data_IF_256556982060
#
_entry.id   IF_256556982060
#
_cell.length_a   1.000
_cell.length_b   1.000
_cell.length_c   1.000
_cell.angle_alpha   90.00
_cell.angle_beta   90.00
_cell.angle_gamma   90.00
#
_symmetry.space_group_name_H-M   'P 1'
#
loop_
_entity.id
_entity.type
_entity.pdbx_description
1 polymer ?
#
# COMPACT_ATOMS: atom_id res chain seq x y z
N UNK A 1 45.06 -81.47 -13.29
CA UNK A 1 46.12 -80.67 -12.60
C UNK A 1 45.98 -79.42 -12.94
N UNK A 2 46.71 -79.47 -14.14
CA UNK A 2 46.97 -77.35 -15.01
C UNK A 2 45.53 -77.23 -15.18
N UNK A 3 44.26 -76.76 -15.04
CA UNK A 3 42.85 -76.79 -15.13
C UNK A 3 42.54 -76.04 -13.76
N UNK A 4 43.33 -76.93 -13.03
CA UNK A 4 42.95 -75.94 -11.31
C UNK A 4 43.67 -75.44 -11.11
N UNK A 5 44.84 -75.21 -11.43
CA UNK A 5 45.90 -73.76 -11.32
C UNK A 5 45.35 -72.43 -11.38
N UNK A 6 44.70 -72.77 -13.24
CA UNK A 6 44.52 -71.63 -13.95
C UNK A 6 42.82 -71.03 -12.97
N UNK A 7 42.14 -71.87 -12.09
CA UNK A 7 41.08 -71.49 -11.77
C UNK A 7 41.47 -70.84 -10.57
N UNK A 8 42.11 -70.97 -9.74
CA UNK A 8 42.85 -70.64 -8.57
C UNK A 8 43.40 -69.75 -8.58
N UNK A 9 44.60 -69.23 -10.12
CA UNK A 9 44.87 -68.24 -10.48
C UNK A 9 44.11 -67.08 -10.97
N UNK A 10 42.69 -67.42 -11.36
CA UNK A 10 41.84 -66.41 -11.83
C UNK A 10 40.90 -65.89 -10.33
N UNK A 11 40.89 -66.92 -9.52
CA UNK A 11 40.27 -66.31 -8.29
C UNK A 11 40.67 -65.31 -7.61
N UNK A 12 42.48 -65.78 -7.44
CA UNK A 12 43.61 -64.75 -6.89
C UNK A 12 43.47 -63.20 -7.68
N UNK A 13 43.60 -63.66 -8.91
CA UNK A 13 43.18 -61.93 -10.01
C UNK A 13 42.44 -61.58 -9.26
N UNK A 14 41.12 -62.15 -9.75
CA UNK A 14 39.92 -61.66 -9.05
C UNK A 14 39.66 -61.06 -7.79
N UNK A 15 39.97 -61.19 -6.56
CA UNK A 15 40.38 -60.70 -5.18
C UNK A 15 41.48 -59.86 -5.41
N UNK A 16 42.90 -59.73 -6.16
CA UNK A 16 43.71 -59.11 -6.16
C UNK A 16 43.07 -57.87 -6.89
N UNK A 17 42.30 -57.91 -8.03
CA UNK A 17 42.09 -56.71 -8.71
C UNK A 17 40.59 -56.27 -7.56
N UNK A 18 39.77 -56.36 -7.18
CA UNK A 18 38.63 -56.00 -6.31
C UNK A 18 39.40 -55.35 -5.12
N UNK A 19 40.18 -55.86 -4.55
CA UNK A 19 40.92 -55.04 -3.30
C UNK A 19 41.64 -53.87 -4.02
N UNK A 20 42.57 -53.78 -5.20
CA UNK A 20 42.97 -52.22 -5.84
C UNK A 20 41.93 -51.24 -6.04
N UNK A 21 40.59 -51.57 -6.99
CA UNK A 21 39.24 -51.00 -6.72
C UNK A 21 39.07 -50.40 -5.88
N UNK A 22 39.01 -51.11 -4.42
CA UNK A 22 38.49 -50.37 -3.20
C UNK A 22 39.47 -49.74 -2.93
N UNK A 23 40.31 -49.77 -3.02
CA UNK A 23 41.55 -48.65 -2.38
C UNK A 23 42.01 -47.78 -3.21
N UNK A 24 41.79 -47.53 -4.69
CA UNK A 24 41.31 -46.66 -5.36
C UNK A 24 40.33 -45.56 -4.99
N UNK A 25 38.66 -46.53 -5.47
CA UNK A 25 37.63 -45.34 -4.78
C UNK A 25 38.07 -45.08 -3.40
N UNK A 26 38.45 -45.79 -2.39
CA UNK A 26 38.72 -44.80 -1.29
C UNK A 26 39.81 -43.84 -1.50
N UNK A 27 40.81 -43.66 -1.79
CA UNK A 27 41.87 -43.07 -2.22
C UNK A 27 41.14 -41.47 -3.52
N UNK A 28 39.94 -41.84 -4.05
CA UNK A 28 39.32 -40.69 -5.16
C UNK A 28 38.19 -40.15 -4.00
N UNK A 29 37.51 -40.94 -3.39
CA UNK A 29 36.06 -40.01 -2.39
C UNK A 29 36.79 -39.60 -1.51
N UNK A 30 37.76 -39.67 -0.50
CA UNK A 30 38.28 -39.40 0.97
C UNK A 30 38.85 -37.90 0.60
N UNK A 31 39.60 -37.63 -0.34
CA UNK A 31 39.34 -36.44 -0.30
C UNK A 31 38.45 -35.06 -1.05
N UNK A 32 37.46 -36.26 -1.59
CA UNK A 32 36.14 -34.76 -1.89
C UNK A 32 35.73 -35.40 -1.08
N UNK A 33 35.18 -35.91 0.23
CA UNK A 33 34.42 -35.79 1.06
C UNK A 33 35.55 -34.86 2.63
N UNK A 34 36.51 -34.75 2.24
CA UNK A 34 37.27 -33.67 3.41
C UNK A 34 37.57 -32.62 2.48
N UNK A 35 36.94 -32.23 1.45
CA UNK A 35 36.45 -30.98 0.54
C UNK A 35 35.55 -30.95 1.39
N UNK A 36 34.38 -31.76 0.64
CA UNK A 36 32.86 -31.13 1.20
C UNK A 36 32.47 -30.87 2.89
N UNK A 37 33.50 -31.54 3.36
CA UNK A 37 33.53 -31.06 4.88
C UNK A 37 33.71 -29.49 5.56
N UNK A 38 35.13 -29.37 4.21
CA UNK A 38 35.73 -28.41 4.48
C UNK A 38 34.98 -26.93 4.36
N UNK A 39 34.32 -27.22 3.27
CA UNK A 39 33.06 -26.27 2.90
C UNK A 39 31.85 -26.06 3.41
N UNK A 40 31.32 -27.27 4.12
CA UNK A 40 29.99 -27.02 5.39
C UNK A 40 30.89 -26.45 6.59
N UNK A 41 32.11 -26.41 7.22
CA UNK A 41 32.72 -26.04 7.86
C UNK A 41 33.09 -24.43 7.43
N UNK A 42 33.00 -24.08 6.38
CA UNK A 42 33.41 -22.47 5.99
C UNK A 42 31.77 -22.05 5.80
N UNK A 43 30.42 -22.53 5.44
CA UNK A 43 29.62 -22.70 5.58
C UNK A 43 29.15 -21.88 7.12
N UNK A 44 29.12 -23.39 7.94
CA UNK A 44 28.86 -23.00 9.13
C UNK A 44 29.55 -21.35 10.31
N UNK A 45 30.77 -21.36 9.60
CA UNK A 45 31.59 -19.72 9.45
C UNK A 45 30.93 -19.03 9.11
N UNK A 46 30.44 -18.60 7.83
CA UNK A 46 29.83 -17.93 7.06
C UNK A 46 28.53 -17.21 7.53
N UNK A 47 28.09 -18.66 8.06
CA UNK A 47 26.25 -18.12 8.70
C UNK A 47 26.63 -17.53 10.47
N UNK A 48 27.52 -17.78 10.97
CA UNK A 48 27.63 -17.13 12.07
C UNK A 48 28.55 -15.68 11.89
N UNK A 49 29.12 -15.22 10.79
CA UNK A 49 29.39 -13.79 10.64
C UNK A 49 28.00 -13.37 10.13
N UNK A 50 27.51 -13.62 9.30
CA UNK A 50 25.96 -13.23 8.50
C UNK A 50 25.28 -12.99 10.20
N UNK A 51 24.83 -13.98 10.77
CA UNK A 51 23.96 -13.66 12.30
C UNK A 51 24.82 -12.68 13.28
N UNK A 52 25.68 -12.74 13.52
CA UNK A 52 26.20 -11.36 14.20
C UNK A 52 26.30 -9.84 13.40
N UNK A 53 26.49 -10.08 12.10
CA UNK A 53 26.08 -9.07 11.27
C UNK A 53 24.78 -8.42 11.15
N UNK A 54 23.58 -9.24 10.78
CA UNK A 54 22.47 -8.95 10.88
C UNK A 54 21.76 -8.39 12.06
N UNK A 55 22.67 -8.87 13.36
CA UNK A 55 21.92 -8.68 14.78
C UNK A 55 22.62 -7.23 14.64
N UNK A 56 23.69 -6.39 14.08
CA UNK A 56 24.04 -5.46 14.33
C UNK A 56 23.33 -4.37 13.58
N UNK A 57 23.24 -4.83 12.17
CA UNK A 57 22.60 -3.91 11.03
C UNK A 57 21.22 -3.61 12.09
N UNK A 58 20.31 -4.75 12.39
CA UNK A 58 18.76 -4.80 12.89
C UNK A 58 18.54 -4.34 13.93
N UNK A 59 19.59 -3.67 14.93
CA UNK A 59 18.84 -3.68 16.42
C UNK A 59 18.03 -2.91 16.73
N UNK A 60 18.09 -1.78 15.72
CA UNK A 60 16.98 -0.94 15.65
C UNK A 60 15.38 -1.20 15.36
N UNK A 61 15.31 -2.45 14.94
CA UNK A 61 14.25 -2.84 14.09
C UNK A 61 13.40 -3.77 15.18
N UNK A 62 12.04 -3.83 14.90
CA UNK A 62 11.57 -5.09 15.89
C UNK A 62 11.84 -6.20 15.84
N UNK A 63 11.66 -6.64 17.13
CA UNK A 63 12.37 -8.15 17.58
C UNK A 63 11.81 -9.52 16.60
N UNK A 64 10.93 -9.18 16.40
CA UNK A 64 10.30 -10.12 15.49
C UNK A 64 10.46 -10.21 13.66
N UNK A 65 10.65 -8.94 13.75
CA UNK A 65 10.71 -8.60 11.84
C UNK A 65 12.97 -9.26 11.93
N UNK A 66 13.32 -8.94 12.71
CA UNK A 66 14.65 -9.16 13.06
C UNK A 66 14.78 -10.90 12.92
N UNK A 67 14.24 -11.41 13.83
CA UNK A 67 14.40 -12.75 14.02
C UNK A 67 13.69 -13.63 12.73
N UNK A 68 13.07 -13.39 12.24
CA UNK A 68 12.11 -13.82 10.85
C UNK A 68 13.37 -12.94 9.50
N UNK A 69 13.85 -12.48 9.29
CA UNK A 69 14.46 -12.14 8.20
C UNK A 69 16.56 -12.75 8.59
N UNK A 70 16.39 -12.37 9.79
CA UNK A 70 17.60 -13.72 10.33
C UNK A 70 18.12 -14.70 10.16
N UNK A 71 16.42 -15.58 10.21
CA UNK A 71 16.13 -17.03 9.66
C UNK A 71 16.32 -16.88 8.69
N UNK A 72 15.70 -16.18 7.47
CA UNK A 72 16.09 -16.28 6.39
C UNK A 72 17.45 -16.30 5.89
N UNK A 73 18.06 -15.71 6.38
CA UNK A 73 19.38 -15.33 5.78
C UNK A 73 20.66 -16.45 6.38
N UNK A 74 20.25 -17.14 7.30
CA UNK A 74 20.75 -18.43 7.61
C UNK A 74 20.73 -19.29 6.75
N UNK A 75 19.24 -19.71 6.22
CA UNK A 75 18.64 -20.53 5.52
C UNK A 75 19.14 -20.90 4.29
N UNK A 76 19.33 -19.24 3.82
CA UNK A 76 19.93 -19.48 2.31
C UNK A 76 21.66 -19.77 2.52
N UNK A 77 21.95 -19.22 3.06
CA UNK A 77 23.47 -20.06 3.49
C UNK A 77 23.70 -21.21 3.76
N UNK A 78 22.62 -21.85 4.49
CA UNK A 78 22.77 -23.55 4.68
C UNK A 78 22.27 -24.17 3.10
N UNK A 79 21.64 -23.63 2.61
CA UNK A 79 21.07 -24.15 1.91
C UNK A 79 22.13 -23.81 0.14
N UNK A 80 22.91 -22.61 0.08
CA UNK A 80 23.76 -22.47 -0.57
C UNK A 80 25.23 -23.58 -0.51
N UNK A 81 25.56 -23.51 0.81
CA UNK A 81 26.92 -24.30 1.42
C UNK A 81 25.92 -25.83 1.37
N UNK A 82 25.10 -26.30 1.55
CA UNK A 82 24.83 -27.82 0.96
C UNK A 82 24.88 -28.31 -0.42
N UNK A 83 24.50 -27.26 -0.89
CA UNK A 83 24.63 -27.59 -2.49
C UNK A 83 26.12 -27.29 -3.21
N UNK A 84 27.01 -26.48 -2.36
CA UNK A 84 28.03 -26.71 -3.09
C UNK A 84 28.83 -27.81 -2.35
N UNK A 85 28.50 -28.33 -1.16
CA UNK A 85 29.48 -29.37 -0.91
C UNK A 85 28.48 -30.93 -1.39
N UNK A 86 27.36 -30.86 -1.93
CA UNK A 86 27.13 -32.24 -2.96
C UNK A 86 27.74 -32.20 -4.33
N UNK A 87 28.20 -30.78 -4.63
CA UNK A 87 28.83 -30.68 -5.77
C UNK A 87 30.31 -31.50 -5.77
N UNK A 88 31.04 -31.31 -4.73
CA UNK A 88 32.60 -31.63 -4.73
C UNK A 88 32.27 -33.28 -4.44
N UNK A 89 31.28 -33.67 -3.75
CA UNK A 89 30.78 -35.34 -3.72
C UNK A 89 30.64 -36.05 -5.09
N UNK A 90 30.75 -34.79 -6.26
CA UNK A 90 30.15 -35.63 -7.73
C UNK A 90 28.50 -35.74 -7.39
N UNK A 91 27.58 -35.38 -6.52
CA UNK A 91 26.61 -35.92 -6.73
C UNK A 91 25.82 -34.66 -7.88
N UNK A 92 24.72 -34.88 -8.59
CA UNK A 92 24.03 -33.69 -9.41
C UNK A 92 23.72 -33.03 -8.70
N UNK A 93 23.95 -31.52 -8.73
CA UNK A 93 22.97 -30.67 -8.02
C UNK A 93 22.12 -30.39 -8.87
N UNK A 94 22.05 -30.68 -9.81
CA UNK A 94 21.31 -30.21 -10.73
C UNK A 94 19.57 -30.28 -10.48
N UNK A 95 19.60 -31.35 -9.85
CA UNK A 95 18.15 -31.87 -9.63
C UNK A 95 17.99 -30.98 -8.09
N UNK A 96 18.61 -30.92 -7.45
CA UNK A 96 18.62 -30.58 -6.11
C UNK A 96 18.60 -28.68 -6.40
N UNK A 97 18.97 -27.83 -6.87
CA UNK A 97 18.79 -26.79 -7.60
C UNK A 97 17.53 -26.56 -7.97
N UNK A 98 16.93 -27.29 -8.92
CA UNK A 98 15.59 -27.23 -9.46
C UNK A 98 14.55 -27.50 -8.49
N UNK A 99 14.56 -28.35 -7.57
CA UNK A 99 13.88 -28.67 -6.07
C UNK A 99 14.03 -27.12 -5.59
N UNK A 100 15.04 -26.95 -5.02
CA UNK A 100 14.94 -25.58 -3.92
C UNK A 100 14.72 -24.66 -4.62
N UNK A 101 14.63 -24.47 -6.40
CA UNK A 101 14.44 -23.26 -6.59
C UNK A 101 13.22 -23.25 -7.20
N UNK A 102 12.39 -24.44 -7.18
CA UNK A 102 10.90 -24.32 -7.36
C UNK A 102 9.91 -24.46 -5.92
N UNK A 103 10.47 -24.44 -4.90
CA UNK A 103 10.16 -24.48 -3.24
C UNK A 103 10.35 -22.64 -3.74
N UNK A 104 11.57 -21.70 -3.36
CA UNK A 104 11.95 -20.95 -3.26
C UNK A 104 10.69 -19.85 -4.21
N UNK A 105 10.80 -20.10 -5.32
CA UNK A 105 9.34 -19.59 -6.32
C UNK A 105 8.05 -19.99 -6.25
N UNK A 106 7.84 -20.86 -5.20
CA UNK A 106 6.59 -21.32 -4.84
C UNK A 106 5.97 -20.54 -3.32
N UNK A 107 7.22 -20.01 -2.43
CA UNK A 107 7.55 -19.46 -1.59
C UNK A 107 7.15 -18.13 -1.38
N UNK A 108 8.00 -17.19 -2.74
CA UNK A 108 8.09 -15.91 -3.05
C UNK A 108 6.73 -15.57 -3.72
N UNK A 109 6.08 -16.55 -4.73
CA UNK A 109 4.46 -16.12 -5.09
C UNK A 109 3.61 -16.18 -3.61
N UNK A 110 3.81 -17.17 -2.97
CA UNK A 110 3.04 -16.76 -1.54
C UNK A 110 3.05 -15.74 -1.14
N UNK A 111 4.43 -14.93 -0.66
CA UNK A 111 4.97 -13.81 -0.33
C UNK A 111 4.37 -12.39 -0.87
N UNK A 112 4.25 -12.80 -2.25
CA UNK A 112 4.20 -11.71 -3.62
C UNK A 112 3.16 -10.49 -3.11
N UNK A 113 2.31 -10.62 -2.46
CA UNK A 113 1.50 -9.65 -1.75
C UNK A 113 2.11 -8.98 -1.00
N UNK A 114 2.80 -9.82 0.73
CA UNK A 114 2.77 -9.33 1.37
C UNK A 114 4.34 -7.99 1.14
N UNK A 115 4.82 -8.67 -0.03
CA UNK A 115 6.17 -7.57 -0.34
C UNK A 115 5.53 -6.70 -1.34
N UNK A 116 4.81 -6.91 -1.73
CA UNK A 116 4.24 -5.37 -2.84
C UNK A 116 3.42 -4.42 -1.90
N UNK A 117 3.01 -4.96 -0.57
CA UNK A 117 2.57 -3.81 0.40
C UNK A 117 3.94 -3.42 1.22
N UNK A 118 4.92 -4.11 1.02
CA UNK A 118 5.96 -3.65 2.40
C UNK A 118 6.52 -2.12 1.09
N UNK A 119 7.03 -2.62 -0.24
CA UNK A 119 7.15 -1.45 -1.32
C UNK A 119 6.21 -0.35 -1.50
N UNK A 120 5.15 -0.79 -1.71
CA UNK A 120 4.22 0.15 -1.41
C UNK A 120 4.49 1.28 -0.02
N UNK A 121 5.08 0.89 1.05
CA UNK A 121 5.20 1.62 2.25
C UNK A 121 5.93 2.50 1.74
N UNK A 122 7.46 1.84 1.83
CA UNK A 122 8.58 2.66 1.21
C UNK A 122 8.06 3.43 0.41
N UNK A 123 7.29 3.59 -0.47
CA UNK A 123 7.24 4.52 -1.83
C UNK A 123 6.43 5.56 -1.12
N UNK A 124 5.27 5.35 -0.08
CA UNK A 124 4.01 5.85 0.23
C UNK A 124 5.03 7.46 1.49
N UNK A 125 5.87 6.66 2.24
CA UNK A 125 6.98 7.74 2.86
C UNK A 125 7.62 8.22 2.33
N UNK A 126 8.82 7.69 1.01
CA UNK A 126 9.20 8.48 0.38
C UNK A 126 9.12 9.58 -0.37
N UNK A 127 8.09 9.26 -1.00
CA UNK A 127 7.07 10.62 -2.08
C UNK A 127 6.36 11.11 -1.27
N UNK A 128 5.84 11.19 -0.20
CA UNK A 128 4.85 11.72 0.50
C UNK A 128 3.43 12.07 -0.06
N UNK A 129 2.67 11.16 -1.08
CA UNK A 129 1.54 12.07 -1.85
C UNK A 129 0.56 12.02 -0.57
N UNK A 130 0.70 12.16 0.77
CA UNK A 130 -0.18 12.59 2.02
C UNK A 130 0.95 12.32 3.30
N UNK A 131 0.42 13.05 3.95
CA UNK A 131 0.93 12.74 5.54
C UNK A 131 0.32 12.01 6.35
N UNK A 132 0.47 12.12 7.45
CA UNK A 132 -0.35 11.78 8.45
C UNK A 132 -0.64 12.63 9.51
N UNK A 133 -2.51 12.81 9.53
CA UNK A 133 -3.42 14.35 9.70
C UNK A 133 -4.01 14.81 8.43
N UNK A 134 -3.35 14.02 7.06
CA UNK A 134 -4.75 14.38 5.98
C UNK A 134 -5.80 13.81 5.73
N UNK A 135 -6.76 14.41 5.28
CA UNK A 135 -7.63 13.82 5.04
C UNK A 135 -7.94 13.02 3.50
N UNK A 136 -7.79 11.84 3.06
CA UNK A 136 -7.42 11.21 1.77
C UNK A 136 -9.17 10.39 1.75
N UNK A 137 -9.16 10.11 0.35
CA UNK A 137 -9.84 9.03 0.26
C UNK A 137 -9.73 8.39 -1.79
N UNK A 138 -8.76 7.15 -1.11
CA UNK A 138 -9.07 6.06 -1.99
C UNK A 138 -8.98 4.26 -1.44
N UNK A 139 -8.86 3.36 -1.87
CA UNK A 139 -8.82 2.27 -1.81
C UNK A 139 -10.12 1.99 -1.36
N UNK A 140 -11.88 3.10 -2.27
CA UNK A 140 -13.12 2.72 -1.29
C UNK A 140 -13.50 3.24 -0.21
N UNK A 141 -12.20 4.23 0.89
CA UNK A 141 -12.49 4.53 2.14
C UNK A 141 -12.26 6.03 2.11
N UNK A 142 -12.83 6.85 3.03
CA UNK A 142 -12.26 8.16 3.09
C UNK A 142 -12.07 8.30 4.57
N UNK A 143 -10.98 9.45 4.87
CA UNK A 143 -11.08 9.23 6.37
C UNK A 143 -9.52 10.38 6.74
N UNK A 144 -9.23 10.76 8.26
CA UNK A 144 -7.77 11.37 8.75
C UNK A 144 -7.29 10.39 8.55
N UNK A 145 -5.85 10.08 8.14
CA UNK A 145 -4.43 9.15 8.20
C UNK A 145 -3.94 9.66 9.63
N UNK A 146 -4.56 8.08 10.04
CA UNK A 146 -3.42 8.32 11.71
C UNK A 146 -2.36 7.70 11.85
N UNK A 147 -1.81 7.27 10.85
CA UNK A 147 -0.42 6.40 10.80
C UNK A 147 -0.10 5.18 9.28
N UNK A 148 1.29 5.77 8.91
CA UNK A 148 1.42 4.92 7.75
C UNK A 148 2.34 4.28 8.39
N UNK A 149 1.94 2.68 8.28
CA UNK A 149 3.36 1.27 8.53
C UNK A 149 3.62 0.90 7.45
N UNK A 150 4.41 -0.40 8.17
CA UNK A 150 5.09 -1.10 6.89
C UNK A 150 4.86 -1.49 5.90
N UNK A 151 3.12 -2.15 5.99
CA UNK A 151 2.38 -3.03 5.13
C UNK A 151 1.45 -2.72 5.08
N UNK A 152 0.45 -1.67 6.04
CA UNK A 152 -0.68 -1.08 6.38
C UNK A 152 -0.59 0.70 6.26
N UNK A 153 -2.01 1.24 6.14
CA UNK A 153 -2.10 2.37 6.26
C UNK A 153 -3.26 2.34 7.55
N UNK A 154 -3.28 3.07 8.86
CA UNK A 154 -4.27 3.31 9.18
C UNK A 154 -5.12 4.31 8.47
N UNK A 155 -6.90 4.62 9.24
CA UNK A 155 -7.40 5.97 8.55
C UNK A 155 -8.28 5.70 9.46
N UNK A 156 -8.74 6.82 10.12
CA UNK A 156 -9.71 7.11 10.92
C UNK A 156 -10.85 7.97 10.02
N UNK A 157 -12.18 7.52 9.86
CA UNK A 157 -13.14 7.51 9.23
C UNK A 157 -14.06 8.92 10.23
N UNK A 158 -14.75 9.87 9.48
CA UNK A 158 -15.46 10.58 10.29
C UNK A 158 -16.84 10.12 11.12
N UNK A 159 -16.85 9.38 11.60
CA UNK A 159 -17.82 8.47 12.30
C UNK A 159 -16.84 7.73 13.50
N UNK A 160 -15.49 7.89 13.66
CA UNK A 160 -14.69 7.63 14.49
C UNK A 160 -14.47 5.97 14.46
N UNK A 161 -14.07 5.78 13.22
CA UNK A 161 -14.29 3.83 12.92
C UNK A 161 -12.77 3.63 12.60
N UNK A 162 -11.88 2.77 13.10
CA UNK A 162 -10.20 2.74 12.74
C UNK A 162 -10.64 1.95 11.60
N UNK A 163 -9.80 1.86 10.32
CA UNK A 163 -10.15 1.15 8.56
C UNK A 163 -8.94 0.91 8.51
N UNK A 164 -8.05 -0.28 8.55
CA UNK A 164 -6.34 -0.51 8.49
C UNK A 164 -6.70 -1.04 6.52
N UNK A 165 -6.14 0.01 5.87
CA UNK A 165 -5.58 -0.32 4.44
C UNK A 165 -4.21 -0.62 4.14
N UNK A 166 -3.93 -1.99 3.40
CA UNK A 166 -3.01 -2.13 2.79
C UNK A 166 -2.21 -1.17 2.01
N UNK A 167 -1.22 -0.96 1.96
CA UNK A 167 -0.45 0.28 1.23
C UNK A 167 -0.32 0.15 0.00
N UNK A 168 -0.29 -1.07 -0.78
CA UNK A 168 -0.54 -1.19 -2.22
C UNK A 168 -1.64 -0.88 -2.64
N UNK A 169 -2.58 -1.12 -1.83
CA UNK A 169 -4.24 -0.46 -2.38
C UNK A 169 -4.24 0.99 -2.69
N UNK A 170 -3.72 1.78 -1.60
CA UNK A 170 -3.47 3.16 -1.69
C UNK A 170 -2.51 3.59 -2.76
N UNK A 171 -1.34 2.80 -2.62
CA UNK A 171 0.30 3.52 -4.07
C UNK A 171 -0.71 3.47 -5.17
N UNK A 172 -1.49 2.07 -5.47
CA UNK A 172 -1.77 1.61 -6.98
C UNK A 172 -3.06 2.07 -7.40
N UNK A 173 -4.21 2.52 -6.73
CA UNK A 173 -5.21 3.30 -7.01
C UNK A 173 -5.29 5.04 -7.17
N UNK A 174 -5.85 5.58 -7.61
CA UNK A 174 -6.45 6.76 -7.96
C UNK A 174 -7.02 7.70 -5.60
N UNK A 175 -5.76 8.31 -5.78
CA UNK A 175 -5.74 8.81 -4.83
C UNK A 175 -6.62 10.32 -4.25
N UNK A 176 -7.58 10.91 -3.77
CA UNK A 176 -7.36 12.13 -3.85
C UNK A 176 -7.08 12.16 -2.37
N UNK A 177 -6.31 13.64 -2.08
CA UNK A 177 -5.89 14.34 -1.38
C UNK A 177 -6.64 15.25 -0.87
N UNK A 178 -7.59 15.44 0.53
CA UNK A 178 -8.92 16.66 0.36
C UNK A 178 -7.95 17.65 1.18
N UNK A 179 -6.84 17.37 1.63
CA UNK A 179 -6.48 18.50 2.72
C UNK A 179 -4.96 19.31 2.11
N UNK A 180 -4.34 18.46 1.30
CA UNK A 180 -2.53 19.18 1.03
C UNK A 180 -2.86 20.32 0.62
N UNK A 181 -3.67 20.66 -0.70
CA UNK A 181 -3.95 21.91 -1.09
C UNK A 181 -4.06 23.34 -0.51
N UNK A 182 -4.26 23.00 0.83
CA UNK A 182 -4.80 23.55 2.28
C UNK A 182 -6.16 24.54 1.99
N UNK A 183 -6.50 24.57 0.77
CA UNK A 183 -8.30 25.16 0.83
C UNK A 183 -9.00 24.46 -0.27
N UNK A 184 -10.11 24.54 0.16
CA UNK A 184 -10.95 23.91 -0.67
C UNK A 184 -12.27 24.80 -1.45
N UNK A 185 -12.91 24.64 -2.62
CA UNK A 185 -14.05 24.77 -2.92
C UNK A 185 -15.36 24.17 -2.36
N UNK A 186 -16.16 24.38 -2.18
CA UNK A 186 -17.42 23.45 -1.61
C UNK A 186 -18.25 24.18 -3.32
N UNK A 187 -18.84 23.15 -3.27
CA UNK A 187 -19.64 23.39 -4.42
C UNK A 187 -21.52 22.96 -4.24
N UNK A 188 -22.10 23.68 -3.99
CA UNK A 188 -23.49 24.08 -4.14
C UNK A 188 -24.30 23.94 -5.40
N UNK A 189 -25.16 23.05 -5.29
CA UNK A 189 -26.09 22.92 -6.16
C UNK A 189 -27.60 23.24 -5.99
N UNK A 190 -28.15 24.85 -6.41
CA UNK A 190 -29.31 25.53 -5.46
C UNK A 190 -30.03 25.69 -6.73
N UNK A 191 -31.64 25.33 -6.50
CA UNK A 191 -32.38 25.41 -7.38
C UNK A 191 -33.20 26.68 -7.06
N UNK A 192 -33.62 27.58 -7.84
CA UNK A 192 -34.00 28.51 -7.60
C UNK A 192 -35.47 28.84 -8.23
N UNK A 193 -35.80 28.18 -9.56
CA UNK A 193 -37.24 28.21 -9.95
C UNK A 193 -37.19 29.24 -11.25
N UNK A 194 -38.29 30.21 -10.72
CA UNK A 194 -38.45 31.24 -12.24
C UNK A 194 -37.91 32.26 -11.06
N UNK A 195 -37.44 32.35 -10.51
CA UNK A 195 -36.71 33.75 -9.55
C UNK A 195 -35.55 34.27 -10.58
N UNK A 196 -35.81 35.76 -10.65
CA UNK A 196 -34.99 36.61 -11.28
C UNK A 196 -33.16 35.94 -11.23
N UNK A 197 -32.77 35.61 -12.25
CA UNK A 197 -31.31 35.30 -12.27
C UNK A 197 -29.93 36.04 -11.65
N UNK A 198 -30.22 37.10 -11.96
CA UNK A 198 -29.39 38.26 -11.71
C UNK A 198 -29.10 38.86 -10.76
N UNK A 199 -30.23 38.97 -10.21
CA UNK A 199 -30.97 39.60 -8.28
C UNK A 199 -30.44 38.22 -7.81
N UNK A 200 -31.02 37.26 -8.03
CA UNK A 200 -30.42 36.40 -7.27
C UNK A 200 -28.94 35.88 -6.49
N UNK A 201 -28.31 35.71 -8.15
CA UNK A 201 -26.70 35.88 -7.81
C UNK A 201 -26.28 36.97 -7.15
N UNK A 202 -26.41 37.99 -7.29
CA UNK A 202 -25.81 39.10 -6.36
C UNK A 202 -26.27 38.98 -4.88
N UNK A 203 -27.37 38.05 -4.46
CA UNK A 203 -28.02 38.39 -3.50
C UNK A 203 -27.56 36.97 -2.66
N UNK A 204 -27.25 36.11 -3.10
CA UNK A 204 -26.20 35.17 -3.26
C UNK A 204 -24.80 35.24 -3.12
N UNK A 205 -24.28 35.70 -3.20
CA UNK A 205 -22.67 36.81 -3.13
C UNK A 205 -22.28 37.09 -2.31
N UNK A 206 -23.23 38.39 -2.20
CA UNK A 206 -23.64 39.57 -1.31
C UNK A 206 -24.11 39.10 0.85
N UNK A 207 -24.39 37.49 0.43
CA UNK A 207 -24.87 36.62 1.86
C UNK A 207 -23.72 35.71 2.07
N UNK A 208 -22.78 35.59 1.14
CA UNK A 208 -21.82 34.39 1.60
C UNK A 208 -20.57 35.04 1.92
N UNK A 209 -20.49 36.08 1.07
CA UNK A 209 -19.29 36.28 1.54
C UNK A 209 -18.75 37.42 2.69
N UNK A 210 -19.44 38.24 3.82
CA UNK A 210 -19.44 38.22 4.92
C UNK A 210 -18.68 36.62 5.75
N UNK A 211 -18.68 35.92 5.22
CA UNK A 211 -19.21 34.65 6.19
C UNK A 211 -17.96 34.13 6.86
N UNK A 212 -17.50 34.20 7.72
CA UNK A 212 -16.04 34.49 8.62
C UNK A 212 -15.00 33.20 7.97
N UNK A 213 -15.74 31.60 7.61
CA UNK A 213 -14.70 30.68 7.34
C UNK A 213 -14.78 30.89 5.45
N UNK A 214 -15.31 31.82 4.77
CA UNK A 214 -15.10 32.02 3.59
C UNK A 214 -14.01 32.65 2.84
N UNK A 215 -13.17 32.21 2.09
CA UNK A 215 -12.13 33.15 1.49
C UNK A 215 -12.42 34.24 0.61
N UNK A 216 -12.00 35.22 0.70
CA UNK A 216 -12.04 36.28 -0.16
C UNK A 216 -11.02 36.22 -1.68
N UNK A 217 -10.33 35.48 -1.45
CA UNK A 217 -9.52 35.29 -2.44
C UNK A 217 -9.09 33.52 -2.06
N UNK A 218 -9.53 32.21 -3.21
CA UNK A 218 -10.03 33.36 -4.55
C UNK A 218 -11.44 33.54 -3.79
N UNK A 219 -12.24 34.07 -5.19
CA UNK A 219 -13.59 34.69 -5.05
C UNK A 219 -14.76 33.71 -5.25
N UNK A 220 -15.39 33.85 -4.20
CA UNK A 220 -16.75 33.04 -4.48
C UNK A 220 -17.50 33.38 -6.00
N UNK A 221 -17.71 31.97 -6.24
CA UNK A 221 -18.41 32.43 -8.02
C UNK A 221 -20.23 31.62 -7.64
N UNK A 222 -20.67 32.21 -8.77
CA UNK A 222 -22.05 32.15 -8.60
C UNK A 222 -22.53 31.80 -10.14
N UNK A 223 -23.44 30.91 -10.47
CA UNK A 223 -23.39 30.78 -11.86
C UNK A 223 -24.50 29.91 -12.69
N UNK A 224 -24.92 29.99 -13.72
CA UNK A 224 -26.32 28.84 -14.13
C UNK A 224 -25.59 27.52 -14.38
N UNK A 225 -26.02 26.80 -13.27
CA UNK A 225 -25.73 25.43 -13.67
C UNK A 225 -26.15 24.83 -14.46
N UNK A 226 -27.73 24.66 -15.12
CA UNK A 226 -28.49 24.12 -15.56
C UNK A 226 -29.78 24.86 -15.54
N UNK A 227 -31.11 24.51 -17.00
CA UNK A 227 -31.91 25.55 -16.80
C UNK A 227 -32.72 24.08 -17.49
N UNK A 228 -33.76 23.65 -16.17
CA UNK A 228 -34.86 22.52 -16.68
C UNK A 228 -36.17 22.45 -16.37
N UNK A 229 -36.87 22.87 -17.55
CA UNK A 229 -37.82 22.33 -17.70
C UNK A 229 -39.17 22.23 -16.83
N UNK A 230 -38.94 21.38 -15.91
CA UNK A 230 -39.61 20.71 -14.80
C UNK A 230 -39.62 21.80 -12.98
N UNK A 231 -38.27 21.83 -13.07
CA UNK A 231 -37.71 22.58 -11.84
C UNK A 231 -37.52 24.23 -11.95
N UNK A 232 -37.36 24.72 -13.15
CA UNK A 232 -37.05 26.12 -13.58
C UNK A 232 -35.06 26.48 -13.56
N UNK A 233 -34.94 27.66 -13.38
CA UNK A 233 -33.26 27.35 -13.51
C UNK A 233 -32.39 27.11 -12.22
N UNK A 234 -31.15 26.19 -12.40
CA UNK A 234 -30.31 25.87 -10.98
C UNK A 234 -28.98 26.59 -11.09
N UNK A 235 -28.13 26.93 -9.73
CA UNK A 235 -27.53 27.98 -9.48
C UNK A 235 -26.11 27.27 -9.17
N UNK A 236 -24.69 26.94 -9.49
CA UNK A 236 -23.83 26.80 -8.45
C UNK A 236 -23.44 27.96 -8.03
N UNK A 237 -23.52 27.65 -6.45
CA UNK A 237 -22.60 28.62 -5.17
C UNK A 237 -21.21 28.34 -5.17
N UNK A 238 -20.38 28.77 -5.31
CA UNK A 238 -19.37 27.93 -4.79
C UNK A 238 -18.13 28.75 -4.38
N UNK A 239 -18.48 29.02 -2.79
CA UNK A 239 -17.62 29.85 -2.14
C UNK A 239 -15.88 29.22 -2.03
N UNK A 240 -15.00 29.35 -1.45
CA UNK A 240 -13.56 28.84 -0.79
C UNK A 240 -13.77 28.93 0.45
N UNK A 241 -13.33 27.76 0.57
CA UNK A 241 -12.80 27.72 2.24
C UNK A 241 -11.32 27.27 2.62
N UNK A 242 -11.04 27.12 3.87
CA UNK A 242 -9.41 26.30 3.98
C UNK A 242 -10.80 24.73 4.43
N UNK A 243 -9.36 23.73 4.32
CA UNK A 243 -10.06 22.02 3.82
C UNK A 243 -10.76 21.62 5.10
N UNK A 244 -9.62 22.00 6.16
CA UNK A 244 -10.25 21.68 7.43
C UNK A 244 -11.66 22.14 7.46
N UNK A 245 -11.84 23.46 7.01
CA UNK A 245 -13.05 23.58 7.44
C UNK A 245 -14.29 23.40 6.65
N UNK A 246 -14.42 22.75 5.36
CA UNK A 246 -14.91 22.60 4.59
C UNK A 246 -16.60 22.34 4.79
N UNK A 247 -16.65 21.09 5.68
CA UNK A 247 -17.97 20.27 6.65
C UNK A 247 -19.14 21.70 6.75
N UNK A 248 -18.18 22.14 7.64
CA UNK A 248 -19.00 23.23 8.39
C UNK A 248 -19.47 24.52 7.14
N UNK A 249 -18.42 25.02 6.56
CA UNK A 249 -18.70 25.91 5.48
C UNK A 249 -19.94 25.49 4.36
N UNK A 250 -19.55 24.35 4.29
CA UNK A 250 -20.89 23.64 3.20
C UNK A 250 -22.41 23.34 3.98
N UNK A 251 -22.28 22.97 5.22
CA UNK A 251 -23.56 23.02 6.15
C UNK A 251 -24.09 24.58 6.22
N UNK A 252 -22.99 25.16 6.72
CA UNK A 252 -23.47 26.66 7.16
C UNK A 252 -24.47 27.68 5.87
N UNK A 253 -23.17 27.71 5.01
CA UNK A 253 -23.49 28.20 3.79
C UNK A 253 -25.05 28.19 2.90
N UNK A 254 -25.67 26.67 2.96
CA UNK A 254 -26.45 26.32 2.43
C UNK A 254 -27.71 26.24 3.57
N UNK A 255 -27.36 26.90 5.05
CA UNK A 255 -28.48 26.91 6.03
C UNK A 255 -29.10 28.39 5.45
N UNK A 256 -27.62 29.48 5.69
CA UNK A 256 -28.04 30.54 5.36
C UNK A 256 -28.89 30.67 3.62
N UNK A 257 -28.77 30.37 2.77
CA UNK A 257 -28.88 30.27 1.36
C UNK A 257 -30.66 29.63 1.35
N UNK A 258 -30.32 28.64 2.35
CA UNK A 258 -32.40 28.06 2.21
C UNK A 258 -33.20 29.25 3.29
N UNK A 259 -32.94 29.73 4.17
CA UNK A 259 -33.82 30.87 5.25
C UNK A 259 -33.67 32.25 4.07
N UNK A 260 -32.46 32.68 3.72
CA UNK A 260 -32.70 33.71 2.58
C UNK A 260 -34.03 33.37 1.63
N UNK A 261 -33.91 32.25 0.51
CA UNK A 261 -34.85 31.98 0.18
C UNK A 261 -35.99 32.00 0.78
N UNK A 262 -36.77 31.80 1.84
CA UNK A 262 -37.92 31.63 2.98
C UNK A 262 -38.39 33.01 2.92
N UNK A 263 -37.80 34.17 3.85
CA UNK A 263 -37.93 34.81 3.88
C UNK A 263 -38.36 36.14 2.42
N UNK A 264 -38.06 35.57 1.15
CA UNK A 264 -38.26 36.34 -0.18
C UNK A 264 -39.80 35.83 -0.06
N UNK A 265 -39.75 34.37 0.28
CA UNK A 265 -41.14 33.87 -0.45
C UNK A 265 -42.22 34.31 0.56
N UNK A 266 -42.28 34.37 1.54
CA UNK A 266 -42.89 34.94 2.52
C UNK A 266 -43.53 36.11 2.42
N UNK A 267 -42.33 37.43 1.92
CA UNK A 267 -42.47 38.74 2.05
C UNK A 267 -42.99 38.89 0.46
N UNK A 268 -43.36 37.88 -0.28
CA UNK A 268 -44.10 37.63 -1.82
C UNK A 268 -45.65 37.75 -1.63
N UNK A 269 -45.43 36.44 -0.20
CA UNK A 269 -47.31 36.13 -0.51
C UNK A 269 -47.53 37.56 0.30
N UNK A 270 -47.15 37.71 1.50
CA UNK A 270 -47.87 38.83 2.34
C UNK A 270 -48.15 40.30 1.55
N UNK A 271 -47.36 40.61 0.60
CA UNK A 271 -47.38 42.01 -0.60
C UNK A 271 -48.77 41.04 -1.49
N UNK A 272 -48.84 40.02 -2.01
CA UNK A 272 -49.94 39.35 -2.44
C UNK A 272 -51.25 39.69 -2.17
N UNK A 273 -51.87 39.39 -0.52
CA UNK A 273 -52.69 39.14 0.06
C UNK A 273 -53.06 40.65 0.45
N UNK A 274 -51.87 41.87 0.34
CA UNK A 274 -52.57 43.03 0.57
C UNK A 274 -52.46 43.78 -0.01
N UNK A 275 -52.17 43.41 -1.38
CA UNK A 275 -53.07 44.07 -2.69
C UNK A 275 -54.36 43.23 -2.67
N UNK A 276 -54.51 42.36 -2.77
CA UNK A 276 -55.91 41.42 -2.73
C UNK A 276 -57.00 42.41 -2.12
N UNK A 277 -56.89 42.38 -0.45
CA UNK A 277 -57.34 43.57 0.53
C UNK A 277 -57.33 44.70 0.45
N UNK A 278 -56.79 45.75 -0.79
CA UNK A 278 -57.24 46.80 -1.27
C UNK A 278 -58.29 46.73 -2.28
N UNK A 279 -58.51 45.62 -3.05
CA UNK A 279 -59.29 45.99 -3.84
C UNK A 279 -60.82 45.60 -3.38
N UNK A 280 -61.38 44.98 -2.26
CA UNK A 280 -62.50 44.74 -1.94
C UNK A 280 -62.63 46.17 -1.04
#
# INVERSE_FOLDING_TARGET
MILQQTLILGQIWSHLMVQKNLLDWGLTIAPKILWAIAILLLTRWVATVVHHLSHRLLKRTEPTIQKFLLQVAVILVWISGGVAALNEVGIQTTTVVAVVGAAGLAIGLALQNSLSHFAAGIMLVSFRPFEVGDTIEGAGVAGIVDGIGLFSTTIVSPDNVRITVPNSNLFSGTLKNQTIMGTRRVDLEIEIGDRPIEHTITSFLSLVQPHPLVLNDPKTTCHVASLNATTGTVLYLRPWCMAQCYGQVRSEVLQIVKEAMAEKQEAEEIDSESELRIVD
#
